data_IF_111150820634
#
_entry.id   IF_111150820634
#
_cell.length_a   1.000
_cell.length_b   1.000
_cell.length_c   1.000
_cell.angle_alpha   90.00
_cell.angle_beta   90.00
_cell.angle_gamma   90.00
#
_symmetry.space_group_name_H-M   'P 1'
#
loop_
_entity.id
_entity.type
_entity.pdbx_description
1 polymer ?
#
# COMPACT_ATOMS: atom_id res chain seq x y z
N UNK A 1 -29.25 6.83 6.15
CA UNK A 1 -27.55 5.87 5.66
C UNK A 1 -27.12 5.15 6.36
N UNK A 2 -27.02 4.03 5.96
CA UNK A 2 -26.16 2.74 6.73
C UNK A 2 -25.18 2.20 6.10
N UNK A 3 -23.85 2.76 7.10
CA UNK A 3 -22.76 1.79 6.52
C UNK A 3 -22.38 0.23 7.06
N UNK A 4 -21.90 -0.21 5.99
CA UNK A 4 -21.41 -1.62 6.05
C UNK A 4 -19.86 -1.61 6.10
N UNK A 5 -19.15 -2.71 6.32
CA UNK A 5 -17.40 -2.95 6.14
C UNK A 5 -17.45 -4.15 5.98
N UNK A 6 -16.55 -4.86 5.40
CA UNK A 6 -15.87 -5.85 4.82
C UNK A 6 -14.76 -5.50 5.19
N UNK A 7 -14.54 -6.05 6.75
CA UNK A 7 -13.16 -6.20 7.30
C UNK A 7 -12.90 -6.77 8.75
N UNK A 8 -11.07 -6.70 8.98
CA UNK A 8 -11.48 -7.78 10.44
C UNK A 8 -11.65 -6.96 11.52
N UNK A 9 -13.03 -7.49 11.90
CA UNK A 9 -13.69 -6.66 13.37
C UNK A 9 -12.57 -6.50 14.37
N UNK A 10 -11.36 -6.99 14.75
CA UNK A 10 -10.36 -6.65 16.12
C UNK A 10 -9.59 -5.31 15.17
N UNK A 11 -9.60 -5.24 14.08
CA UNK A 11 -8.93 -4.03 13.73
C UNK A 11 -9.34 -2.81 13.76
N UNK A 12 -8.57 -1.99 14.56
CA UNK A 12 -8.37 -0.54 14.78
C UNK A 12 -8.51 0.39 13.73
N UNK A 13 -8.84 0.12 12.00
CA UNK A 13 -9.24 0.34 11.13
C UNK A 13 -10.89 0.79 11.56
N UNK A 14 -11.56 -0.49 11.82
CA UNK A 14 -13.02 -1.19 11.80
C UNK A 14 -13.56 -0.44 13.13
N UNK A 15 -12.60 -0.06 14.07
CA UNK A 15 -13.14 1.08 15.60
C UNK A 15 -13.10 2.17 15.38
N UNK A 16 -12.63 2.55 14.86
CA UNK A 16 -11.90 3.77 14.51
C UNK A 16 -13.50 4.43 13.39
N UNK A 17 -13.86 3.40 12.23
CA UNK A 17 -15.07 3.69 11.58
C UNK A 17 -16.28 3.79 12.93
N UNK A 18 -16.09 2.58 13.72
CA UNK A 18 -17.27 2.68 14.13
C UNK A 18 -17.50 4.20 14.82
N UNK A 19 -16.80 4.60 15.90
CA UNK A 19 -16.58 5.60 16.51
C UNK A 19 -17.04 6.66 15.63
N UNK A 20 -16.14 6.94 14.37
CA UNK A 20 -16.80 8.19 13.26
C UNK A 20 -18.25 7.97 13.67
N UNK A 21 -19.14 6.67 13.12
CA UNK A 21 -20.41 6.78 12.69
C UNK A 21 -21.32 7.02 13.71
N UNK A 22 -20.94 6.06 14.91
CA UNK A 22 -21.65 6.99 16.37
C UNK A 22 -22.15 8.22 16.46
N UNK A 23 -20.61 9.02 16.36
CA UNK A 23 -20.44 10.56 16.49
C UNK A 23 -20.80 10.93 15.46
N UNK A 24 -21.56 10.61 14.37
CA UNK A 24 -22.65 10.84 13.65
C UNK A 24 -23.92 11.03 13.70
N UNK A 25 -24.37 10.39 14.36
CA UNK A 25 -25.76 9.74 15.04
C UNK A 25 -26.30 8.82 14.18
N UNK A 26 -25.21 8.21 13.72
CA UNK A 26 -25.92 7.29 12.58
C UNK A 26 -26.23 5.99 12.95
N UNK A 27 -27.00 4.75 12.30
CA UNK A 27 -27.16 3.63 12.89
C UNK A 27 -25.97 2.75 13.04
N UNK A 28 -26.17 1.88 13.78
CA UNK A 28 -24.74 1.36 13.72
C UNK A 28 -23.98 0.22 12.80
N UNK A 29 -22.78 0.27 12.51
CA UNK A 29 -21.91 -0.10 11.34
C UNK A 29 -22.43 -1.52 11.45
N UNK A 30 -22.87 -2.02 10.11
CA UNK A 30 -22.70 -3.34 9.68
C UNK A 30 -21.44 -3.87 9.10
N UNK A 31 -20.78 -5.01 10.10
CA UNK A 31 -19.24 -5.77 9.82
C UNK A 31 -19.59 -6.67 9.09
N UNK A 32 -19.05 -7.30 7.85
CA UNK A 32 -18.83 -8.70 7.46
C UNK A 32 -17.30 -9.19 7.71
N UNK A 33 -16.60 -9.89 8.65
CA UNK A 33 -15.74 -10.07 8.79
C UNK A 33 -14.84 -11.02 7.08
N UNK A 34 -13.68 -10.91 7.11
CA UNK A 34 -13.24 -11.20 5.75
C UNK A 34 -13.06 -13.25 6.40
N UNK A 35 -13.02 -13.27 7.26
CA UNK A 35 -13.68 -15.06 7.81
C UNK A 35 -14.85 -15.40 7.75
N UNK A 36 -15.58 -14.77 7.46
CA UNK A 36 -17.55 -14.94 7.37
C UNK A 36 -17.60 -14.59 5.85
N UNK A 37 -16.86 -13.51 4.85
CA UNK A 37 -17.03 -13.56 3.81
C UNK A 37 -16.39 -14.77 2.79
N UNK A 38 -15.19 -15.27 3.32
CA UNK A 38 -14.57 -16.13 2.67
C UNK A 38 -15.07 -17.45 2.56
N UNK A 39 -15.83 -17.85 3.87
CA UNK A 39 -16.59 -18.95 4.14
C UNK A 39 -17.26 -18.89 3.11
N UNK A 40 -18.49 -18.11 3.19
CA UNK A 40 -19.81 -18.01 2.52
C UNK A 40 -19.91 -16.59 1.85
N UNK A 41 -20.09 -16.57 1.16
CA UNK A 41 -20.17 -15.18 0.11
C UNK A 41 -21.58 -14.55 0.09
N UNK A 42 -22.57 -15.22 0.64
CA UNK A 42 -24.16 -14.18 1.15
C UNK A 42 -23.92 -13.43 2.11
N UNK A 43 -23.39 -13.73 2.47
CA UNK A 43 -23.68 -13.13 4.05
C UNK A 43 -23.35 -11.28 3.56
N UNK A 44 -22.91 -10.78 2.51
CA UNK A 44 -22.68 -9.33 1.74
C UNK A 44 -23.99 -9.16 1.51
N UNK A 45 -24.23 -9.73 0.89
CA UNK A 45 -25.73 -9.72 0.06
C UNK A 45 -26.67 -9.72 1.36
N UNK A 46 -26.49 -10.17 2.48
CA UNK A 46 -27.25 -10.27 3.50
C UNK A 46 -27.45 -8.85 4.05
N UNK A 47 -26.87 -8.31 4.58
CA UNK A 47 -26.46 -6.85 4.98
C UNK A 47 -26.24 -5.77 4.06
N UNK A 48 -25.79 -5.84 2.88
CA UNK A 48 -26.48 -4.63 2.05
C UNK A 48 -28.00 -4.29 2.03
N UNK A 49 -28.61 -2.93 1.49
CA UNK A 49 -30.01 -2.36 1.77
C UNK A 49 -29.76 -1.51 0.77
N UNK A 50 -30.74 -0.50 0.16
CA UNK A 50 -30.48 0.26 -0.67
C UNK A 50 -29.88 1.57 -0.06
N UNK A 51 -29.56 2.42 -1.07
CA UNK A 51 -28.71 4.05 0.06
C UNK A 51 -27.37 3.27 1.20
N UNK A 52 -27.47 2.17 0.89
CA UNK A 52 -26.07 2.11 2.47
C UNK A 52 -24.56 2.14 1.40
N UNK A 53 -23.49 2.24 2.12
CA UNK A 53 -22.62 2.63 1.86
C UNK A 53 -21.33 1.36 2.78
N UNK A 54 -21.01 0.71 1.81
CA UNK A 54 -19.97 -0.24 1.56
C UNK A 54 -18.83 0.56 1.84
N UNK A 55 -17.99 -0.34 2.49
CA UNK A 55 -16.29 -0.17 2.65
C UNK A 55 -16.08 -1.48 2.84
N UNK A 56 -14.73 -1.26 1.67
CA UNK A 56 -14.28 -2.89 1.67
C UNK A 56 -12.42 -2.30 2.50
N UNK A 57 -12.30 -2.69 3.94
CA UNK A 57 -10.76 -2.40 4.39
C UNK A 57 -9.88 -3.33 4.14
N UNK A 58 -9.15 -2.91 4.38
CA UNK A 58 -8.12 -3.75 4.70
C UNK A 58 -7.88 -4.91 5.16
N UNK A 59 -7.59 -6.40 4.48
CA UNK A 59 -7.33 -7.79 4.72
C UNK A 59 -6.13 -7.88 6.00
N UNK A 60 -5.24 -6.95 6.13
CA UNK A 60 -4.14 -6.97 6.74
C UNK A 60 -4.48 -7.31 8.10
N UNK A 61 -2.71 -7.60 8.93
CA UNK A 61 -3.42 -7.90 10.54
C UNK A 61 -3.95 -9.25 10.93
N UNK A 62 -4.48 -9.90 9.95
CA UNK A 62 -5.32 -11.32 10.46
C UNK A 62 -4.74 -12.37 9.29
N UNK A 63 -4.21 -13.24 10.70
CA UNK A 63 -3.59 -14.76 9.99
C UNK A 63 -4.27 -15.15 9.05
N UNK A 64 -5.55 -15.42 9.66
CA UNK A 64 -6.29 -16.79 8.79
C UNK A 64 -7.38 -15.87 7.61
N UNK A 65 -7.62 -14.62 7.68
CA UNK A 65 -7.79 -14.05 6.04
C UNK A 65 -6.42 -14.40 5.07
N UNK A 66 -5.35 -14.35 5.81
CA UNK A 66 -4.26 -14.43 4.49
C UNK A 66 -4.05 -15.73 4.13
N UNK A 67 -3.90 -16.41 4.77
CA UNK A 67 -3.97 -18.31 4.52
C UNK A 67 -5.52 -17.99 3.51
N UNK A 68 -6.56 -17.53 4.13
CA UNK A 68 -7.67 -17.74 2.90
C UNK A 68 -7.78 -17.22 1.58
N UNK A 69 -6.93 -16.01 1.83
CA UNK A 69 -6.83 -15.55 0.33
C UNK A 69 -5.82 -16.13 -0.43
N UNK A 70 -4.73 -16.81 0.59
CA UNK A 70 -4.04 -17.58 -0.56
C UNK A 70 -4.70 -18.55 -0.98
N UNK A 71 -5.26 -19.44 -0.18
CA UNK A 71 -5.73 -20.36 -0.67
C UNK A 71 -6.91 -20.37 -1.83
N UNK A 72 -7.43 -19.17 -1.98
CA UNK A 72 -8.24 -18.73 -3.08
C UNK A 72 -7.40 -18.21 -3.96
N UNK A 73 -6.39 -17.88 -4.34
CA UNK A 73 -5.05 -17.75 -5.27
C UNK A 73 -4.53 -18.61 -5.98
N UNK A 74 -4.91 -20.46 -5.77
CA UNK A 74 -4.29 -21.32 -6.05
C UNK A 74 -4.07 -20.97 -7.54
N UNK A 75 -5.26 -21.08 -8.26
CA UNK A 75 -5.35 -21.38 -9.58
C UNK A 75 -4.96 -19.91 -10.59
N UNK A 76 -4.36 -19.22 -10.32
CA UNK A 76 -4.31 -17.50 -11.01
C UNK A 76 -3.27 -17.36 -10.69
N UNK A 77 -1.58 -17.91 -10.07
CA UNK A 77 -0.67 -17.69 -9.96
C UNK A 77 0.67 -18.20 -11.60
N UNK A 78 1.20 -18.01 -11.90
CA UNK A 78 2.38 -18.69 -12.52
C UNK A 78 3.21 -19.54 -11.90
N UNK A 79 3.29 -20.68 -12.18
CA UNK A 79 4.28 -21.65 -11.88
C UNK A 79 5.96 -21.31 -11.58
N UNK A 80 6.28 -20.03 -11.96
CA UNK A 80 7.65 -19.50 -11.64
C UNK A 80 7.47 -18.72 -10.27
N UNK A 81 6.44 -18.64 -9.99
CA UNK A 81 6.45 -17.69 -8.27
C UNK A 81 5.99 -18.64 -7.17
N UNK A 82 6.43 -18.13 -6.27
CA UNK A 82 5.94 -19.17 -5.16
C UNK A 82 4.06 -19.40 -5.19
N UNK A 83 4.36 -20.71 -4.96
CA UNK A 83 3.32 -21.11 -5.06
C UNK A 83 2.94 -22.02 -3.69
N UNK A 84 1.85 -22.31 -2.95
CA UNK A 84 1.80 -23.26 -1.86
C UNK A 84 0.11 -23.75 -1.96
N UNK A 85 -0.12 -25.26 -2.31
CA UNK A 85 -1.61 -25.49 -2.45
C UNK A 85 -2.60 -25.27 -1.46
N UNK A 86 -3.63 -24.78 -1.57
CA UNK A 86 -4.69 -24.73 -0.34
C UNK A 86 -4.89 -25.22 0.64
N UNK A 87 -5.10 -26.56 0.72
CA UNK A 87 -4.94 -27.48 1.57
C UNK A 87 -3.73 -27.23 2.79
N UNK A 88 -2.90 -27.53 2.17
CA UNK A 88 -1.55 -26.69 2.76
C UNK A 88 -1.53 -25.49 3.29
N UNK A 89 -1.58 -24.63 2.51
CA UNK A 89 -1.32 -22.95 3.39
C UNK A 89 -2.10 -22.78 4.71
N UNK A 90 -3.63 -23.43 4.29
CA UNK A 90 -4.95 -23.54 5.42
C UNK A 90 -4.27 -24.55 6.44
N UNK A 91 -3.50 -25.00 6.64
CA UNK A 91 -2.57 -26.01 8.07
C UNK A 91 -1.50 -25.69 8.43
N UNK A 92 -0.99 -24.54 7.71
CA UNK A 92 0.69 -24.42 8.07
C UNK A 92 0.57 -23.10 8.49
N UNK A 93 1.19 -22.69 10.16
CA UNK A 93 1.28 -22.32 10.93
C UNK A 93 1.97 -21.28 10.32
N UNK A 94 1.53 -19.83 10.27
CA UNK A 94 2.22 -18.20 9.77
C UNK A 94 3.45 -17.79 11.08
N UNK A 95 4.43 -17.64 10.03
CA UNK A 95 5.76 -16.98 11.13
C UNK A 95 5.13 -15.79 10.80
N UNK A 96 5.54 -15.12 11.81
CA UNK A 96 5.06 -13.65 11.78
C UNK A 96 6.44 -13.03 11.12
N UNK A 97 5.95 -11.79 10.15
CA UNK A 97 6.86 -11.17 9.38
C UNK A 97 7.30 -12.02 8.08
N UNK A 98 6.72 -13.35 8.09
CA UNK A 98 7.88 -14.07 6.99
C UNK A 98 7.28 -13.38 5.32
N UNK A 99 7.48 -13.09 5.01
CA UNK A 99 7.46 -12.65 3.46
C UNK A 99 7.48 -13.65 2.70
N UNK A 100 6.17 -14.09 2.10
CA UNK A 100 6.17 -15.33 1.29
C UNK A 100 4.63 -14.92 0.70
N UNK A 101 3.98 -16.11 -0.19
CA UNK A 101 3.05 -16.18 -1.05
C UNK A 101 2.27 -14.53 -1.69
N UNK A 102 3.29 -13.77 -1.86
CA UNK A 102 2.65 -12.18 -2.07
C UNK A 102 1.41 -12.20 -3.20
N UNK A 103 2.36 -12.94 -4.40
CA UNK A 103 1.61 -12.94 -5.66
C UNK A 103 0.42 -13.48 -5.51
N UNK A 104 0.53 -15.02 -4.74
CA UNK A 104 -1.12 -15.60 -4.69
C UNK A 104 -2.03 -15.71 -3.90
N UNK A 105 -1.59 -14.61 -2.66
CA UNK A 105 -2.50 -13.83 -2.00
C UNK A 105 -2.99 -12.61 -2.61
N UNK A 106 -2.67 -11.81 -3.35
CA UNK A 106 -3.46 -10.70 -4.31
C UNK A 106 -3.92 -11.43 -5.27
N UNK A 107 -3.93 -12.49 -6.18
CA UNK A 107 -4.56 -13.02 -6.91
C UNK A 107 -5.90 -13.39 -6.26
N UNK A 108 -5.69 -13.97 -4.94
CA UNK A 108 -6.90 -14.54 -4.40
C UNK A 108 -7.84 -12.99 -3.64
N UNK A 109 -6.85 -12.04 -3.61
CA UNK A 109 -7.86 -10.76 -2.88
C UNK A 109 -8.69 -9.88 -4.42
N UNK A 110 -7.58 -10.50 -5.79
CA UNK A 110 -8.52 -9.46 -6.64
C UNK A 110 -9.11 -10.46 -7.25
N UNK A 111 -9.60 -11.76 -6.88
CA UNK A 111 -10.98 -12.57 -7.04
C UNK A 111 -12.22 -12.16 -5.80
N UNK A 112 -11.77 -12.21 -4.85
CA UNK A 112 -12.51 -11.77 -3.59
C UNK A 112 -13.30 -9.92 -4.33
N UNK A 113 -11.99 -9.43 -4.76
CA UNK A 113 -12.39 -7.57 -5.46
C UNK A 113 -13.85 -7.95 -6.28
N UNK A 114 -13.27 -9.07 -7.54
CA UNK A 114 -14.15 -9.17 -8.42
C UNK A 114 -15.65 -9.63 -8.29
N UNK A 115 -15.60 -10.58 -7.14
CA UNK A 115 -16.91 -11.37 -6.82
C UNK A 115 -17.73 -10.14 -6.03
N UNK A 116 -17.12 -9.06 -5.15
CA UNK A 116 -18.00 -8.26 -4.67
C UNK A 116 -18.51 -7.21 -5.62
N UNK A 117 -17.53 -7.04 -7.04
CA UNK A 117 -17.91 -6.33 -7.44
C UNK A 117 -19.04 -7.05 -8.67
N UNK A 118 -19.12 -8.48 -8.88
CA UNK A 118 -20.56 -8.55 -9.19
C UNK A 118 -21.57 -8.55 -8.50
N UNK A 119 -21.41 -8.66 -7.67
CA UNK A 119 -22.39 -8.27 -6.46
C UNK A 119 -22.96 -6.88 -6.46
N UNK A 120 -22.02 -6.11 -6.39
CA UNK A 120 -23.06 -4.39 -6.24
C UNK A 120 -23.24 -4.24 -7.61
N UNK A 121 -22.74 -4.71 -9.26
CA UNK A 121 -23.69 -4.46 -10.40
C UNK A 121 -25.18 -4.86 -10.25
N UNK A 122 -25.47 -5.89 -8.81
CA UNK A 122 -26.91 -6.25 -8.85
C UNK A 122 -27.63 -5.38 -7.94
N UNK A 123 -26.87 -4.28 -6.96
CA UNK A 123 -26.98 -3.22 -6.12
C UNK A 123 -26.62 -2.16 -6.86
N UNK A 124 -26.98 -1.44 -7.71
CA UNK A 124 -26.41 -0.07 -8.21
C UNK A 124 -26.41 1.40 -7.51
N UNK A 125 -27.65 0.82 -6.61
CA UNK A 125 -27.56 1.79 -5.36
C UNK A 125 -27.28 1.78 -4.14
N UNK A 126 -25.96 1.23 -4.50
CA UNK A 126 -24.77 0.78 -3.20
C UNK A 126 -23.78 1.54 -3.30
N UNK A 127 -23.34 3.13 -2.64
CA UNK A 127 -22.38 3.70 -3.02
C UNK A 127 -21.40 2.19 -1.97
N UNK A 128 -19.54 2.85 -2.26
CA UNK A 128 -18.88 2.28 -2.44
C UNK A 128 -17.27 2.98 -1.83
N UNK A 129 -16.80 2.41 -0.81
CA UNK A 129 -15.37 3.42 -0.83
C UNK A 129 -14.94 1.74 -0.56
N UNK A 130 -13.68 2.19 -1.25
CA UNK A 130 -13.53 1.88 -2.51
C UNK A 130 -13.90 1.42 -3.60
N UNK A 131 -14.27 1.77 -4.93
CA UNK A 131 -14.45 0.62 -6.05
C UNK A 131 -13.67 -0.42 -6.02
N UNK A 132 -14.04 -1.92 -5.51
CA UNK A 132 -13.00 -3.09 -5.92
C UNK A 132 -12.27 -2.81 -7.34
N UNK A 133 -12.77 -2.57 -8.11
CA UNK A 133 -11.51 -2.44 -9.82
C UNK A 133 -10.89 -1.85 -9.44
N UNK A 134 -10.93 -0.81 -8.76
CA UNK A 134 -9.69 0.68 -8.61
C UNK A 134 -9.19 -0.25 -6.95
N UNK A 135 -9.44 -0.68 -5.54
CA UNK A 135 -9.12 -0.93 -5.28
C UNK A 135 -7.94 -2.43 -5.33
N UNK A 136 -8.01 -2.96 -6.78
CA UNK A 136 -6.95 -4.39 -7.65
C UNK A 136 -6.38 -3.31 -8.32
N UNK A 137 -5.96 -1.98 -8.76
CA UNK A 137 -5.06 -1.44 -9.21
C UNK A 137 -4.16 -0.37 -8.42
N UNK A 138 -4.93 -0.18 -7.38
CA UNK A 138 -4.37 0.76 -6.03
C UNK A 138 -3.11 -0.04 -5.53
N UNK A 139 -3.92 -1.61 -5.14
CA UNK A 139 -2.72 -2.02 -4.48
C UNK A 139 -1.60 -2.80 -5.13
N UNK A 140 -1.78 -2.86 -6.63
CA UNK A 140 -0.48 -3.23 -7.85
C UNK A 140 0.35 -2.26 -8.04
N UNK A 141 1.87 -1.59 -7.39
CA UNK A 141 1.64 -0.51 -7.34
C UNK A 141 2.86 -0.32 -8.69
N UNK A 142 3.01 -1.34 -9.68
CA UNK A 142 3.56 -1.30 -10.85
C UNK A 142 1.98 -0.49 -11.62
N UNK A 143 0.85 -1.29 -11.53
CA UNK A 143 0.24 -0.76 -12.46
C UNK A 143 -0.57 0.79 -12.27
N UNK A 144 -0.49 1.03 -10.96
CA UNK A 144 -0.79 2.23 -9.91
C UNK A 144 0.34 3.48 -10.78
N UNK A 145 1.56 2.96 -10.42
CA UNK A 145 2.51 4.14 -11.21
C UNK A 145 2.40 4.30 -12.32
N UNK A 146 2.20 3.12 -13.30
CA UNK A 146 1.92 3.33 -14.80
C UNK A 146 0.78 4.32 -14.68
N UNK A 147 -0.30 3.56 -14.39
CA UNK A 147 -1.36 4.77 -14.71
C UNK A 147 -0.70 6.36 -14.34
N UNK A 148 -0.51 6.48 -13.19
CA UNK A 148 0.03 7.72 -12.77
C UNK A 148 1.17 8.49 -13.90
N UNK A 149 1.44 8.00 -14.39
CA UNK A 149 2.89 8.69 -15.44
C UNK A 149 1.83 8.75 -16.79
N UNK A 150 0.74 7.91 -17.00
CA UNK A 150 0.21 7.77 -18.18
C UNK A 150 -0.85 9.12 -18.01
N UNK A 151 -1.50 9.11 -16.95
CA UNK A 151 -2.46 10.86 -16.79
C UNK A 151 -1.44 12.06 -15.96
N UNK A 152 0.31 12.16 -16.37
CA UNK A 152 0.80 12.96 -15.90
C UNK A 152 0.89 13.21 -14.98
N UNK A 153 1.17 12.45 -13.87
CA UNK A 153 1.63 12.57 -12.75
C UNK A 153 2.67 12.43 -12.22
N UNK A 154 3.39 13.12 -12.09
CA UNK A 154 4.97 12.40 -11.52
C UNK A 154 4.99 11.35 -10.61
N UNK A 155 6.03 10.17 -11.10
CA UNK A 155 6.16 9.13 -10.41
C UNK A 155 7.48 8.49 -10.65
N UNK A 156 8.29 7.55 -9.30
CA UNK A 156 9.47 6.77 -9.85
C UNK A 156 9.07 5.86 -11.24
N UNK A 157 9.90 6.45 -12.39
CA UNK A 157 10.17 5.94 -13.48
C UNK A 157 10.33 4.17 -13.01
N UNK A 158 9.24 3.56 -13.77
CA UNK A 158 9.43 1.83 -13.58
C UNK A 158 10.55 1.22 -14.70
N UNK A 159 11.57 0.71 -14.04
CA UNK A 159 12.52 -0.21 -14.73
C UNK A 159 12.56 -1.76 -15.43
N UNK A 160 11.76 -1.80 -14.95
CA UNK A 160 11.52 -3.50 -15.55
C UNK A 160 10.57 -4.52 -14.13
N UNK A 161 10.78 -5.61 -14.51
CA UNK A 161 10.44 -6.87 -13.49
C UNK A 161 11.75 -7.04 -13.27
N UNK A 162 11.75 -7.67 -11.91
CA UNK A 162 13.08 -8.13 -11.42
C UNK A 162 12.83 -9.75 -11.35
N UNK A 163 13.57 -10.71 -12.46
CA UNK A 163 13.43 -12.30 -12.10
C UNK A 163 14.47 -12.83 -11.18
N UNK A 164 15.85 -12.40 -11.10
CA UNK A 164 17.00 -12.72 -10.49
C UNK A 164 17.54 -11.92 -10.35
N UNK A 165 18.84 -12.34 -9.32
CA UNK A 165 19.96 -11.31 -9.32
C UNK A 165 20.54 -10.88 -11.24
N UNK A 166 20.59 -11.74 -11.75
CA UNK A 166 21.74 -11.46 -12.48
C UNK A 166 20.70 -10.68 -13.67
N UNK A 167 19.57 -11.19 -13.60
CA UNK A 167 18.52 -10.20 -14.54
C UNK A 167 18.40 -8.56 -13.69
N UNK A 168 18.35 -8.41 -12.74
CA UNK A 168 18.79 -7.55 -11.93
C UNK A 168 20.18 -6.58 -12.64
N UNK A 169 21.51 -7.58 -12.54
CA UNK A 169 22.70 -6.56 -13.17
C UNK A 169 22.07 -5.92 -14.80
N UNK A 170 21.50 -6.66 -15.33
CA UNK A 170 21.64 -6.80 -16.86
C UNK A 170 20.68 -5.56 -17.25
N UNK A 171 19.84 -5.27 -16.62
CA UNK A 171 18.93 -3.96 -16.54
C UNK A 171 19.45 -2.91 -16.13
N UNK A 172 20.69 -2.97 -14.64
CA UNK A 172 21.39 -1.71 -14.65
C UNK A 172 22.62 -1.66 -15.63
N UNK A 173 22.87 -2.57 -16.31
CA UNK A 173 23.96 -2.58 -17.42
C UNK A 173 23.28 -1.74 -18.39
N UNK A 174 22.41 -2.26 -18.66
CA UNK A 174 21.91 -1.78 -20.43
C UNK A 174 21.05 -0.57 -19.76
N UNK A 175 20.72 0.04 -18.77
CA UNK A 175 19.67 1.06 -18.76
C UNK A 175 20.70 2.45 -18.08
N UNK A 176 21.71 2.16 -17.50
CA UNK A 176 23.24 2.66 -16.83
C UNK A 176 22.87 3.30 -15.39
N UNK A 177 21.75 2.60 -14.80
CA UNK A 177 21.34 2.93 -13.77
C UNK A 177 22.49 2.62 -12.56
N UNK A 178 22.84 3.50 -11.15
CA UNK A 178 23.44 2.93 -10.06
C UNK A 178 22.88 2.82 -9.08
N UNK A 179 21.86 3.18 -8.95
CA UNK A 179 21.13 3.14 -8.03
C UNK A 179 19.55 3.06 -7.81
N UNK A 180 18.54 2.14 -7.53
CA UNK A 180 17.40 1.55 -7.52
C UNK A 180 16.56 1.12 -6.75
N UNK A 181 15.34 1.42 -6.25
CA UNK A 181 14.65 0.94 -5.38
C UNK A 181 14.06 -0.61 -6.20
N UNK A 182 14.06 -1.63 -5.77
CA UNK A 182 13.63 -2.76 -5.61
C UNK A 182 12.14 -3.49 -4.67
N UNK A 183 10.91 -3.31 -5.50
CA UNK A 183 10.11 -3.68 -4.31
C UNK A 183 9.25 -4.76 -5.12
N UNK A 184 8.87 -5.25 -3.87
CA UNK A 184 7.09 -6.51 -4.34
C UNK A 184 6.24 -5.60 -5.04
N UNK A 185 5.89 -6.12 -5.69
CA UNK A 185 4.27 -5.19 -6.42
C UNK A 185 2.91 -5.20 -5.73
N UNK A 186 3.17 -6.36 -4.96
CA UNK A 186 2.16 -5.96 -3.87
C UNK A 186 2.02 -6.17 -2.05
N UNK A 187 3.60 -5.90 -2.06
CA UNK A 187 3.62 -5.60 -0.58
C UNK A 187 3.16 -4.52 -0.39
N UNK A 188 3.35 -4.74 1.10
CA UNK A 188 2.73 -3.42 2.03
C UNK A 188 3.95 -3.16 3.47
N UNK A 189 3.89 -1.85 3.95
CA UNK A 189 4.58 -1.67 5.09
C UNK A 189 6.01 -1.98 4.99
N UNK A 190 6.56 -1.42 3.70
CA UNK A 190 7.70 -1.15 3.01
C UNK A 190 8.52 -2.56 3.06
N UNK A 191 7.84 -3.96 3.31
CA UNK A 191 7.98 -5.68 3.16
C UNK A 191 8.44 -5.59 1.86
N UNK A 192 10.09 -6.06 2.04
CA UNK A 192 10.40 -6.44 1.15
C UNK A 192 11.53 -5.51 0.15
N UNK A 193 11.30 -4.06 0.58
CA UNK A 193 11.58 -2.44 -0.16
C UNK A 193 13.06 -3.14 0.13
N UNK A 194 13.76 -2.37 -1.05
CA UNK A 194 15.56 -2.60 -0.94
C UNK A 194 15.67 -1.31 -1.89
N UNK A 195 16.43 -0.31 -1.31
CA UNK A 195 17.16 0.39 -1.76
C UNK A 195 18.43 0.21 -2.04
N UNK A 196 18.80 -0.11 -3.47
CA UNK A 196 19.84 -0.73 -3.86
C UNK A 196 21.10 0.55 -4.69
N UNK A 197 22.24 0.14 -4.12
CA UNK A 197 22.99 1.17 -5.40
C UNK A 197 24.76 -0.15 -5.59
N UNK A 198 24.84 0.79 -6.39
CA UNK A 198 26.32 -0.41 -7.22
C UNK A 198 27.54 1.30 -7.93
N UNK A 199 28.52 0.96 -6.82
CA UNK A 199 29.87 1.91 -7.15
C UNK A 199 30.35 1.61 -8.73
N UNK A 200 31.23 2.17 -9.82
CA UNK A 200 31.91 2.21 -10.79
C UNK A 200 32.36 0.88 -10.49
N UNK A 201 33.61 0.77 -9.03
CA UNK A 201 33.67 -0.52 -8.95
C UNK A 201 33.59 -1.80 -8.93
N UNK A 202 32.11 -2.00 -9.29
CA UNK A 202 31.26 -3.08 -8.87
C UNK A 202 30.76 -3.28 -7.40
N UNK A 203 31.22 -2.51 -6.36
CA UNK A 203 30.69 -2.89 -5.22
C UNK A 203 29.21 -2.27 -4.38
N UNK A 204 28.65 -3.09 -4.30
CA UNK A 204 26.98 -2.95 -4.09
C UNK A 204 26.59 -3.17 -2.41
N UNK A 205 25.46 -2.46 -2.69
CA UNK A 205 25.11 -1.87 -1.04
C UNK A 205 23.31 -1.83 -1.00
N UNK A 206 22.57 -3.10 0.00
CA UNK A 206 21.38 -2.99 -0.31
C UNK A 206 20.92 -2.51 1.20
N UNK A 207 20.08 -1.54 1.48
CA UNK A 207 19.77 -1.16 2.25
C UNK A 207 18.44 -1.31 2.66
N UNK A 208 17.68 -2.20 3.30
CA UNK A 208 16.09 -3.08 3.16
C UNK A 208 15.88 -3.32 4.60
N UNK A 209 14.36 -3.29 4.81
CA UNK A 209 13.39 -3.69 5.71
C UNK A 209 13.84 -5.77 6.00
N UNK A 210 13.92 -6.24 5.08
CA UNK A 210 14.42 -8.05 4.87
C UNK A 210 15.61 -8.19 5.96
N UNK A 211 14.69 -9.39 6.64
CA UNK A 211 16.00 -9.97 7.51
C UNK A 211 16.09 -11.23 6.87
N UNK A 212 17.44 -11.64 6.52
CA UNK A 212 17.57 -13.37 5.99
C UNK A 212 17.75 -13.99 7.53
N UNK A 213 17.29 -15.37 7.37
CA UNK A 213 17.69 -16.13 8.28
C UNK A 213 17.88 -17.55 7.16
N UNK A 214 18.54 -17.99 7.60
CA UNK A 214 19.28 -19.32 7.70
C UNK A 214 18.93 -20.08 8.11
N UNK A 215 17.94 -21.51 7.92
CA UNK A 215 18.15 -22.36 8.39
C UNK A 215 18.25 -23.79 7.82
N UNK A 216 19.37 -24.68 7.90
CA UNK A 216 19.49 -25.73 7.59
C UNK A 216 19.69 -25.32 6.03
N UNK A 217 19.08 -25.92 5.00
CA UNK A 217 18.96 -25.44 3.44
C UNK A 217 18.09 -24.51 3.70
N UNK A 218 17.38 -24.09 4.31
CA UNK A 218 16.04 -23.00 4.44
C UNK A 218 16.27 -21.54 3.98
N UNK A 219 16.55 -20.86 2.96
CA UNK A 219 16.00 -19.47 3.37
C UNK A 219 14.74 -18.86 3.46
N UNK A 220 14.67 -17.80 5.02
CA UNK A 220 13.22 -17.50 5.06
C UNK A 220 13.47 -15.97 5.49
N UNK A 221 12.69 -15.05 4.34
CA UNK A 221 12.90 -13.79 4.61
C UNK A 221 12.04 -13.00 5.44
N UNK A 222 12.36 -12.21 6.57
CA UNK A 222 11.00 -11.43 7.16
C UNK A 222 11.68 -10.07 7.32
N UNK A 223 10.25 -9.24 7.41
CA UNK A 223 9.48 -8.04 7.13
C UNK A 223 10.18 -7.54 8.98
N UNK A 224 11.99 -7.20 8.82
CA UNK A 224 12.06 -6.90 10.13
C UNK A 224 11.73 -5.03 10.24
N UNK A 225 11.25 -4.62 11.04
CA UNK A 225 11.43 -3.35 11.42
C UNK A 225 12.55 -2.53 11.28
N UNK A 226 13.80 -3.12 11.87
CA UNK A 226 14.73 -2.49 11.78
C UNK A 226 15.54 -2.68 10.20
N UNK A 227 16.37 -1.62 9.70
CA UNK A 227 16.58 -1.09 8.50
C UNK A 227 18.00 -2.52 8.79
N UNK A 228 18.49 -3.17 7.83
CA UNK A 228 19.45 -3.77 7.71
C UNK A 228 20.02 -3.30 6.17
N UNK A 229 21.64 -4.07 6.43
CA UNK A 229 22.26 -2.96 5.02
C UNK A 229 23.41 -4.63 4.53
N UNK A 230 23.49 -4.89 3.94
CA UNK A 230 23.80 -6.12 3.48
C UNK A 230 24.97 -5.85 2.05
N UNK A 231 26.20 -5.90 1.75
CA UNK A 231 27.22 -5.47 0.92
C UNK A 231 28.05 -6.51 0.19
N UNK A 232 27.45 -7.72 0.68
CA UNK A 232 27.97 -9.05 0.15
C UNK A 232 27.18 -9.95 -1.38
N UNK A 233 27.73 -10.08 -2.15
CA UNK A 233 26.88 -10.26 -3.14
C UNK A 233 26.28 -11.23 -3.14
N UNK A 234 26.45 -12.48 -2.62
CA UNK A 234 26.31 -13.61 -2.19
C UNK A 234 25.05 -13.54 -1.35
N UNK A 235 24.74 -12.76 -0.45
CA UNK A 235 23.72 -12.67 0.75
C UNK A 235 22.44 -11.35 -0.29
N UNK A 236 23.22 -10.53 -1.42
CA UNK A 236 22.39 -10.28 -2.12
C UNK A 236 21.29 -10.67 -2.86
N UNK A 237 22.68 -11.36 -3.56
CA UNK A 237 21.68 -12.23 -5.01
C UNK A 237 20.78 -12.75 -4.34
N UNK A 238 20.78 -13.90 -2.87
CA UNK A 238 20.16 -14.36 -2.60
C UNK A 238 18.77 -14.27 -1.68
N UNK A 239 18.96 -12.83 -1.52
CA UNK A 239 17.37 -12.29 -1.02
C UNK A 239 17.26 -11.65 -2.23
N UNK A 240 17.72 -11.23 -3.38
CA UNK A 240 16.76 -10.80 -4.53
C UNK A 240 16.44 -12.02 -5.25
N UNK A 241 16.73 -13.12 -5.57
CA UNK A 241 16.09 -14.32 -5.67
C UNK A 241 15.39 -14.99 -5.21
N UNK A 242 15.25 -15.01 -3.86
CA UNK A 242 14.18 -15.41 -3.35
C UNK A 242 12.62 -14.67 -3.98
N UNK A 243 13.22 -13.19 -3.39
CA UNK A 243 12.04 -12.18 -3.02
C UNK A 243 11.37 -12.14 -4.86
N UNK A 244 12.22 -12.72 -6.06
CA UNK A 244 12.12 -12.31 -7.47
C UNK A 244 10.63 -13.53 -7.36
N UNK A 245 10.80 -14.41 -6.74
CA UNK A 245 9.47 -15.29 -6.94
C UNK A 245 8.24 -14.98 -6.30
N UNK A 246 8.30 -13.80 -5.63
CA UNK A 246 6.94 -12.87 -5.13
C UNK A 246 6.68 -11.51 -5.71
N UNK A 247 6.91 -11.65 -6.73
CA UNK A 247 6.95 -10.10 -8.06
C UNK A 247 7.64 -9.22 -7.81
N UNK A 248 8.80 -9.32 -7.82
CA UNK A 248 9.58 -7.99 -7.51
C UNK A 248 9.40 -7.23 -8.96
N UNK A 249 9.62 -6.14 -8.99
CA UNK A 249 9.71 -4.88 -9.72
C UNK A 249 11.11 -3.75 -9.71
N UNK A 250 11.45 -3.26 -10.05
CA UNK A 250 12.60 -2.06 -10.22
C UNK A 250 11.89 -0.57 -10.33
N UNK A 251 12.37 0.42 -10.12
CA UNK A 251 11.76 1.59 -10.11
C UNK A 251 13.28 2.75 -10.10
N UNK A 252 13.51 3.45 -10.72
CA UNK A 252 14.21 4.89 -10.51
C UNK A 252 14.27 5.13 -9.11
N UNK A 253 15.32 5.02 -8.41
CA UNK A 253 15.64 5.93 -7.05
C UNK A 253 16.23 7.72 -7.28
N UNK A 254 14.61 7.95 -7.19
CA UNK A 254 14.45 9.70 -7.03
C UNK A 254 14.93 10.43 -5.91
N UNK A 255 15.48 11.39 -5.55
CA UNK A 255 16.30 12.02 -5.03
C UNK A 255 15.18 12.93 -3.95
N UNK A 256 15.24 12.54 -2.63
CA UNK A 256 14.10 13.26 -1.52
C UNK A 256 15.24 14.33 -0.92
N UNK A 257 14.19 15.08 -0.48
CA UNK A 257 14.47 16.66 0.08
C UNK A 257 14.76 16.25 1.20
N UNK A 258 15.71 16.93 1.94
CA UNK A 258 16.01 16.07 3.32
C UNK A 258 15.91 18.03 3.97
N UNK A 259 15.26 17.55 5.43
CA UNK A 259 15.31 18.54 6.68
C UNK A 259 16.76 18.09 7.81
N UNK A 260 16.87 19.04 8.20
CA UNK A 260 18.24 18.98 9.84
C UNK A 260 17.91 17.84 10.22
N UNK A 261 16.24 16.86 10.19
CA UNK A 261 16.11 15.72 10.84
C UNK A 261 16.21 14.32 10.00
N UNK A 262 16.24 14.73 8.68
CA UNK A 262 16.76 13.46 7.73
C UNK A 262 15.62 13.63 7.15
N UNK A 263 15.75 12.63 5.53
CA UNK A 263 14.65 12.58 4.90
C UNK A 263 13.24 12.57 4.97
N UNK A 264 12.54 12.96 4.46
CA UNK A 264 10.98 12.87 4.39
C UNK A 264 9.95 12.41 3.30
N UNK A 265 9.00 11.66 3.72
CA UNK A 265 7.97 12.23 2.55
C UNK A 265 6.25 12.31 3.32
N UNK A 266 5.51 12.84 2.55
CA UNK A 266 4.01 13.80 3.52
C UNK A 266 3.48 12.26 2.74
N UNK A 267 2.39 11.69 3.88
CA UNK A 267 1.22 10.50 3.56
C UNK A 267 0.15 11.70 4.15
N UNK A 268 -0.56 12.03 2.59
CA UNK A 268 -1.94 12.51 2.46
C UNK A 268 -2.69 11.84 2.44
N UNK A 269 -3.97 11.82 3.45
CA UNK A 269 -4.88 11.39 2.60
C UNK A 269 -6.18 12.01 1.89
N UNK A 270 -6.95 12.03 0.93
CA UNK A 270 -7.80 12.58 0.28
C UNK A 270 -8.52 11.89 0.18
N UNK A 271 -9.92 12.86 0.47
CA UNK A 271 -11.35 12.91 0.26
C UNK A 271 -12.29 13.17 -0.40
N UNK A 272 -12.86 12.75 -1.44
CA UNK A 272 -13.62 12.88 -2.03
C UNK A 272 -12.38 14.09 -3.51
N UNK A 273 -11.28 13.32 -3.44
CA UNK A 273 -10.87 14.38 -4.40
C UNK A 273 -9.57 15.32 -4.17
N UNK A 274 -10.20 15.61 -2.88
CA UNK A 274 -9.34 16.78 -1.64
C UNK A 274 -7.96 16.20 -1.27
N UNK A 275 -7.42 17.07 0.00
CA UNK A 275 -5.88 16.80 -0.11
C UNK A 275 -6.75 17.40 1.54
N UNK A 276 -6.81 16.43 2.62
CA UNK A 276 -6.88 16.27 4.26
C UNK A 276 -6.18 16.23 4.62
N UNK A 277 -6.44 15.14 5.56
CA UNK A 277 -5.32 14.70 6.77
C UNK A 277 -4.01 14.50 6.19
N UNK A 278 -2.83 15.04 6.88
CA UNK A 278 -1.60 15.29 6.19
C UNK A 278 -0.49 14.91 7.15
N UNK A 279 0.81 14.15 6.91
CA UNK A 279 1.80 13.64 8.29
C UNK A 279 3.04 13.83 7.41
N UNK A 280 4.06 14.45 7.96
CA UNK A 280 5.53 14.18 7.44
C UNK A 280 5.62 12.80 8.29
N UNK A 281 6.55 12.14 7.49
CA UNK A 281 7.29 11.16 8.15
C UNK A 281 8.60 11.03 7.44
N UNK A 282 9.06 11.29 9.04
CA UNK A 282 10.76 11.43 8.39
C UNK A 282 11.71 10.29 9.15
N UNK A 283 12.92 10.20 8.21
CA UNK A 283 13.44 9.20 8.50
C UNK A 283 15.23 9.03 7.89
N UNK A 284 16.80 8.84 9.14
CA UNK A 284 17.46 8.25 8.62
C UNK A 284 18.02 7.80 7.03
N UNK A 285 17.25 6.90 6.89
CA UNK A 285 17.23 5.70 5.75
C UNK A 285 16.17 6.21 4.58
N UNK A 286 16.67 5.84 3.67
CA UNK A 286 15.49 6.43 2.15
C UNK A 286 14.29 5.48 2.67
N UNK A 287 13.81 4.66 3.41
CA UNK A 287 13.01 4.51 3.37
C UNK A 287 11.99 5.41 5.10
N UNK A 288 10.80 5.81 4.45
CA UNK A 288 10.29 6.83 5.38
C UNK A 288 9.21 6.23 5.89
N UNK A 289 8.76 4.80 6.36
CA UNK A 289 7.52 4.51 6.73
C UNK A 289 7.40 3.69 8.15
N UNK A 290 6.57 4.83 8.74
CA UNK A 290 6.07 4.95 10.33
C UNK A 290 6.24 3.71 10.75
N UNK A 291 6.10 2.26 10.28
CA UNK A 291 5.93 1.10 10.76
C UNK A 291 7.80 0.56 11.11
N UNK A 292 8.20 1.02 10.62
CA UNK A 292 10.35 1.32 10.47
C UNK A 292 10.88 1.82 11.62
N UNK A 293 9.44 2.01 12.95
CA UNK A 293 9.87 2.93 14.13
C UNK A 293 10.29 4.65 13.68
N UNK A 294 9.93 5.03 12.57
CA UNK A 294 10.22 6.29 11.85
C UNK A 294 9.31 7.62 13.22
N UNK A 295 9.89 8.70 12.95
CA UNK A 295 9.27 9.58 13.69
C UNK A 295 7.97 10.80 12.28
N UNK A 296 6.74 11.28 13.38
CA UNK A 296 6.40 12.11 12.32
C UNK A 296 7.18 13.43 12.70
N UNK A 297 7.56 14.07 11.49
CA UNK A 297 8.07 15.16 11.51
C UNK A 297 7.15 16.31 11.84
N UNK A 298 7.29 17.54 11.66
CA UNK A 298 6.70 18.85 12.24
C UNK A 298 6.48 19.53 10.75
N UNK A 299 4.74 19.25 10.45
CA UNK A 299 4.30 19.64 9.08
C UNK A 299 3.71 20.83 9.14
N UNK A 300 3.76 21.57 9.85
CA UNK A 300 3.52 23.01 10.35
C UNK A 300 4.80 24.18 9.74
N UNK A 301 5.90 23.90 10.49
CA UNK A 301 7.82 23.81 10.39
C UNK A 301 7.72 23.87 8.96
N UNK A 302 7.55 22.71 8.14
CA UNK A 302 7.63 22.74 6.74
C UNK A 302 6.81 23.58 6.11
N UNK A 303 5.64 23.93 6.36
CA UNK A 303 4.47 24.21 5.48
C UNK A 303 5.00 26.34 5.41
N UNK A 304 5.31 26.43 6.73
CA UNK A 304 5.82 27.44 6.69
C UNK A 304 7.45 28.25 6.20
N UNK A 305 8.08 26.63 6.00
CA UNK A 305 9.30 27.13 5.46
C UNK A 305 9.25 27.17 3.59
N UNK A 306 8.21 26.33 3.21
CA UNK A 306 7.91 26.00 1.81
C UNK A 306 7.59 27.63 1.07
N UNK A 307 7.75 28.09 -0.36
CA UNK A 307 7.73 28.55 -1.00
C UNK A 307 5.85 28.17 -0.85
N UNK A 308 5.08 29.32 -0.63
CA UNK A 308 3.39 29.19 -1.40
C UNK A 308 3.21 28.33 -2.27
N UNK A 309 3.67 28.51 -3.52
CA UNK A 309 3.45 28.14 -5.01
C UNK A 309 4.03 26.63 -4.65
N UNK A 310 5.49 25.66 -4.03
CA UNK A 310 5.83 24.65 -3.63
C UNK A 310 4.55 23.97 -2.32
N UNK A 311 3.79 24.34 -1.68
CA UNK A 311 2.98 23.93 -1.03
C UNK A 311 1.79 23.51 -1.74
N UNK A 312 1.33 24.71 -2.44
CA UNK A 312 -0.11 24.65 -3.49
C UNK A 312 0.37 23.07 -4.24
N UNK A 313 1.47 23.37 -4.64
CA UNK A 313 1.95 22.06 -5.86
C UNK A 313 1.74 20.43 -5.06
N UNK A 314 2.36 20.49 -3.44
CA UNK A 314 1.70 19.32 -3.28
C UNK A 314 0.29 19.03 -2.72
N UNK A 315 -0.51 19.85 -2.84
CA UNK A 315 -1.90 19.68 -2.81
C UNK A 315 -2.30 19.41 -4.33
N UNK A 316 -1.88 20.44 -4.88
CA UNK A 316 -2.27 19.92 -6.43
C UNK A 316 -2.21 18.43 -6.88
N UNK A 317 -0.86 17.90 -6.37
CA UNK A 317 -0.33 16.31 -7.19
C UNK A 317 -1.26 15.30 -6.43
N UNK A 318 -1.37 15.77 -5.34
CA UNK A 318 -2.34 14.51 -3.97
C UNK A 318 -3.72 14.60 -5.00
N UNK A 319 -4.37 15.75 -5.17
CA UNK A 319 -5.68 15.48 -5.42
C UNK A 319 -5.80 15.42 -6.97
N UNK A 320 -4.90 15.37 -8.08
CA UNK A 320 -4.65 15.02 -9.06
C UNK A 320 -4.48 14.00 -9.56
N UNK A 321 -3.57 13.20 -8.56
CA UNK A 321 -3.79 11.78 -8.35
C UNK A 321 -4.38 11.01 -7.55
N UNK A 322 -5.35 11.45 -6.81
CA UNK A 322 -7.00 11.09 -6.58
C UNK A 322 -7.58 10.80 -7.37
N UNK A 323 -7.87 12.12 -8.24
CA UNK A 323 -8.93 11.99 -9.66
C UNK A 323 -8.52 11.02 -10.67
N UNK A 324 -7.39 10.38 -10.69
CA UNK A 324 -7.13 8.95 -11.55
C UNK A 324 -7.80 7.62 -11.17
N UNK A 325 -8.57 7.95 -9.91
CA UNK A 325 -9.44 6.81 -9.54
C UNK A 325 -10.85 8.00 -8.81
N UNK A 326 -11.95 7.69 -10.41
CA UNK A 326 -12.49 8.38 -10.10
C UNK A 326 -13.80 7.64 -9.23
N UNK A 327 -13.68 6.42 -8.94
CA UNK A 327 -14.49 5.73 -8.16
C UNK A 327 -14.25 5.21 -6.81
N UNK A 328 -13.22 5.70 -6.63
CA UNK A 328 -12.48 5.86 -5.30
C UNK A 328 -12.33 7.12 -5.06
N UNK A 329 -13.23 7.38 -3.65
CA UNK A 329 -12.77 8.86 -2.76
C UNK A 329 -11.90 8.98 -1.75
N UNK A 330 -11.79 7.57 -1.09
CA UNK A 330 -10.72 7.95 0.12
C UNK A 330 -9.21 6.78 0.00
N UNK A 331 -8.37 7.70 -0.72
CA UNK A 331 -7.18 7.14 -0.92
C UNK A 331 -5.88 7.78 0.39
N UNK A 332 -4.95 7.01 0.84
CA UNK A 332 -3.64 7.36 0.96
C UNK A 332 -2.86 7.38 -0.05
N UNK A 333 -1.93 8.58 0.09
CA UNK A 333 -1.32 9.23 -1.21
C UNK A 333 0.73 9.25 -0.58
N UNK A 334 1.34 8.92 -0.70
CA UNK A 334 2.93 9.28 -0.42
C UNK A 334 3.75 9.95 -1.74
N UNK A 335 3.89 11.33 -0.40
CA UNK A 335 4.24 11.89 -1.74
C UNK A 335 5.74 12.99 -1.12
N UNK A 336 6.79 12.88 -2.16
CA UNK A 336 8.18 13.51 -1.93
C UNK A 336 8.46 14.50 -2.67
N UNK A 337 9.19 15.23 -2.35
CA UNK A 337 9.52 16.68 -3.10
C UNK A 337 11.12 15.91 -3.25
N UNK A 338 11.74 16.22 -4.96
CA UNK A 338 12.61 16.76 -5.17
C UNK A 338 13.58 17.69 -5.07
N UNK A 339 15.00 17.61 -4.19
CA UNK A 339 15.54 18.95 -4.17
C UNK A 339 16.05 19.84 -5.07
N UNK A 340 16.26 19.27 -6.72
CA UNK A 340 16.57 19.58 -7.71
C UNK A 340 15.26 20.07 -8.47
N UNK A 341 14.25 19.63 -8.36
CA UNK A 341 12.73 20.34 -9.31
C UNK A 341 11.53 20.39 -8.09
N UNK A 342 11.13 21.76 -8.53
CA UNK A 342 10.06 22.21 -8.15
C UNK A 342 9.12 21.37 -8.16
N UNK A 343 8.73 20.62 -8.74
CA UNK A 343 7.68 19.68 -8.72
C UNK A 343 7.84 18.57 -7.97
N UNK A 344 6.70 18.11 -6.86
CA UNK A 344 6.48 16.95 -6.15
C UNK A 344 6.20 15.49 -6.88
N UNK A 345 6.25 14.09 -6.39
CA UNK A 345 5.84 13.06 -7.24
C UNK A 345 5.19 12.16 -6.06
N UNK A 346 4.53 11.52 -6.57
CA UNK A 346 4.02 11.01 -5.89
C UNK A 346 5.08 9.14 -5.97
N UNK A 347 4.85 8.66 -4.95
CA UNK A 347 5.83 7.79 -4.35
C UNK A 347 4.57 6.25 -4.72
N UNK A 348 3.52 5.88 -3.67
CA UNK A 348 2.22 5.05 -3.84
C UNK A 348 1.22 5.57 -3.49
N UNK A 349 0.13 5.08 -3.70
CA UNK A 349 -1.14 5.20 -3.48
C UNK A 349 -1.59 3.94 -2.89
N UNK A 350 -2.70 4.64 -1.90
CA UNK A 350 -3.41 3.39 -0.96
C UNK A 350 -4.85 3.79 -0.98
N UNK A 351 -5.33 2.48 -1.03
CA UNK A 351 -7.19 2.46 -1.44
C UNK A 351 -7.91 2.13 -0.07
N UNK A 352 -6.74 2.26 1.12
CA UNK A 352 -8.20 2.35 2.92
C UNK A 352 -7.76 3.50 3.42
N UNK A 353 -7.38 4.73 2.47
CA UNK A 353 -7.32 5.92 2.98
C UNK A 353 -6.54 6.21 4.13
N UNK A 354 -5.92 5.10 4.53
CA UNK A 354 -4.72 5.28 5.59
C UNK A 354 -5.53 5.64 7.02
N UNK A 355 -4.33 4.95 8.11
CA UNK A 355 -4.88 4.97 9.32
C UNK A 355 -3.61 6.31 10.02
N UNK A 356 -4.12 7.57 10.49
CA UNK A 356 -3.37 8.81 10.95
C UNK A 356 -4.22 9.17 12.07
N UNK A 357 -4.02 8.21 12.77
CA UNK A 357 -4.66 8.57 14.70
C UNK A 357 -4.32 9.38 15.07
N UNK A 358 -5.00 10.56 16.01
CA UNK A 358 -4.80 12.34 16.28
C UNK A 358 -4.55 13.18 15.24
N UNK A 359 -4.65 12.58 13.90
CA UNK A 359 -3.84 14.09 13.29
C UNK A 359 -5.96 14.17 12.46
N UNK A 360 -6.12 15.38 13.51
CA UNK A 360 -7.44 16.22 12.43
C UNK A 360 -6.94 17.53 11.48
N UNK A 361 -7.98 17.27 10.49
CA UNK A 361 -8.07 18.29 9.47
C UNK A 361 -9.58 19.13 9.72
N UNK A 362 -9.55 20.19 10.14
CA UNK A 362 -10.72 21.00 9.78
C UNK A 362 -11.99 20.47 11.27
N UNK A 363 -11.06 19.91 12.23
CA UNK A 363 -11.34 19.24 13.44
C UNK A 363 -11.92 17.82 13.35
N UNK A 364 -11.96 17.15 12.18
CA UNK A 364 -12.09 15.58 12.31
C UNK A 364 -10.77 14.99 11.79
N UNK A 365 -11.22 13.51 11.96
CA UNK A 365 -10.19 12.40 11.97
C UNK A 365 -10.09 11.93 10.49
N UNK A 366 -9.99 11.45 9.94
CA UNK A 366 -9.78 10.81 8.48
C UNK A 366 -11.27 9.89 8.35
N UNK A 367 -11.56 9.30 9.33
CA UNK A 367 -12.78 8.52 9.03
C UNK A 367 -14.09 9.49 9.52
N UNK A 368 -14.17 10.41 10.52
CA UNK A 368 -14.84 11.46 10.50
C UNK A 368 -15.59 12.31 9.26
N UNK A 369 -14.31 12.81 8.32
CA UNK A 369 -14.55 13.34 7.36
C UNK A 369 -14.72 12.47 5.94
N UNK A 370 -14.47 11.17 6.06
CA UNK A 370 -14.60 10.15 5.43
C UNK A 370 -16.45 10.04 5.57
N UNK A 371 -17.39 10.00 6.42
CA UNK A 371 -18.06 9.53 7.02
C UNK A 371 -19.11 11.07 6.48
N UNK A 372 -19.04 11.90 6.96
CA UNK A 372 -19.41 13.76 6.78
C UNK A 372 -19.53 13.78 4.99
N UNK A 373 -18.30 13.21 4.31
CA UNK A 373 -18.67 13.04 2.54
C UNK A 373 -19.34 12.33 2.02
N UNK A 374 -19.27 11.22 2.28
CA UNK A 374 -20.71 10.64 1.97
C UNK A 374 -21.88 10.53 2.41
N UNK A 375 -22.44 10.88 3.61
CA UNK A 375 -23.48 12.11 4.07
C UNK A 375 -24.10 13.06 2.94
N UNK A 376 -23.10 13.53 2.73
CA UNK A 376 -23.24 15.01 1.82
C UNK A 376 -23.75 14.63 0.28
N UNK A 377 -22.95 13.76 -0.24
CA UNK A 377 -23.29 12.94 -1.33
C UNK A 377 -24.75 12.23 -1.30
N UNK A 378 -25.17 12.14 -0.25
CA UNK A 378 -26.77 11.52 -0.22
C UNK A 378 -27.82 12.52 0.10
N UNK A 379 -27.20 13.92 0.47
CA UNK A 379 -28.06 14.89 1.07
C UNK A 379 -28.38 15.64 -0.54
#
# INVERSE_FOLDING_TARGET
MQFVVVGNPENRRVQFLKEAIAKKGLPELKVVSYQSLLENREVLAEVLSPGCCLKVESPGENPEAFQKLVALGEDSVPDYFNKIPAHKILSTPLEFGRIQYGAQWYAGFSKLLDEIDNLLTKHPEVQVVNAPGEIKMLFDKVACSQEFLKQGISAPPFLGVVRSYDHLQEILQTTGHKQVFIKPAHGSSASGVMAYRQNSQGKELMTTSVEMVKEGFEIKLFNNLKIRKYNKKEDIATIINTLAKEHLYMEQWLPKTQTENGLFDLRCVSIGGKARQMVMRQSHHPMTNLHLGNQRGDLEQLQNRLPEDQWHSILQIAEKAARVFPQSNVLGLDIALNPKQKNPFVIEANAFGDLLPHVLHRGETTYEAMVTYYLQQNA
#
